data_IF_328050169361
#
_entry.id   IF_328050169361
#
_cell.length_a   1.000
_cell.length_b   1.000
_cell.length_c   1.000
_cell.angle_alpha   90.00
_cell.angle_beta   90.00
_cell.angle_gamma   90.00
#
_symmetry.space_group_name_H-M   'P 1'
#
loop_
_entity.id
_entity.type
_entity.pdbx_description
1 polymer ?
#
# COMPACT_ATOMS: atom_id res chain seq x y z
N UNK A 1 7.38 23.00 -8.93
CA UNK A 1 7.43 24.18 -8.22
C UNK A 1 8.15 24.80 -9.09
N UNK A 2 6.91 26.22 -9.80
CA UNK A 2 7.62 26.72 -10.85
C UNK A 2 8.90 28.22 -10.53
N UNK A 3 10.17 27.63 -11.14
CA UNK A 3 10.88 28.40 -10.96
C UNK A 3 10.69 29.84 -12.30
N UNK A 4 10.60 30.91 -12.01
CA UNK A 4 10.51 32.12 -12.98
C UNK A 4 9.80 33.20 -11.99
N UNK A 5 10.46 34.14 -12.80
CA UNK A 5 9.61 35.34 -12.62
C UNK A 5 8.66 35.73 -13.06
N UNK A 6 6.94 36.15 -12.70
CA UNK A 6 5.79 36.22 -13.24
C UNK A 6 5.48 37.69 -13.84
N UNK A 7 6.63 37.90 -14.87
CA UNK A 7 6.61 39.25 -15.65
C UNK A 7 6.02 39.06 -17.41
N UNK A 8 5.51 40.20 -17.78
CA UNK A 8 4.85 40.19 -18.93
C UNK A 8 5.38 39.26 -19.80
N UNK A 9 4.82 39.00 -20.84
CA UNK A 9 5.96 37.56 -22.01
C UNK A 9 6.54 36.53 -21.40
N UNK A 10 6.68 36.17 -19.91
CA UNK A 10 7.33 34.85 -18.99
C UNK A 10 6.38 34.12 -19.61
N UNK A 11 7.54 32.97 -20.26
CA UNK A 11 6.83 31.50 -20.78
C UNK A 11 6.65 30.35 -19.43
N UNK A 12 5.97 29.73 -18.71
CA UNK A 12 6.38 28.72 -18.02
C UNK A 12 5.77 27.25 -19.19
N UNK A 13 6.85 26.48 -18.98
CA UNK A 13 6.20 24.88 -19.60
C UNK A 13 6.45 24.12 -18.57
N UNK A 14 5.43 23.19 -18.17
CA UNK A 14 5.11 22.37 -17.24
C UNK A 14 5.53 20.93 -17.99
N UNK A 15 6.15 20.23 -17.23
CA UNK A 15 6.50 18.92 -17.57
C UNK A 15 5.94 17.57 -16.06
N UNK A 16 5.29 16.72 -16.69
CA UNK A 16 5.01 15.44 -15.34
C UNK A 16 6.42 14.34 -15.60
N UNK A 17 5.94 14.22 -14.09
CA UNK A 17 7.09 12.69 -13.77
C UNK A 17 7.03 11.74 -15.03
N UNK A 18 8.27 10.97 -15.00
CA UNK A 18 8.31 9.81 -15.50
C UNK A 18 7.18 8.60 -14.97
N UNK A 19 6.26 8.38 -16.42
CA UNK A 19 5.09 7.60 -16.18
C UNK A 19 3.90 8.20 -16.47
N UNK A 20 4.20 9.23 -16.46
CA UNK A 20 2.85 10.43 -16.18
C UNK A 20 2.46 11.30 -17.76
N UNK A 21 1.66 11.13 -18.44
CA UNK A 21 1.58 11.96 -19.29
C UNK A 21 0.73 13.33 -18.97
N UNK A 22 1.17 14.65 -19.82
CA UNK A 22 0.72 15.83 -19.91
C UNK A 22 -0.75 16.17 -20.34
N UNK A 23 -1.96 16.64 -19.90
CA UNK A 23 -3.09 16.82 -20.69
C UNK A 23 -3.32 18.20 -20.32
N UNK A 24 -3.17 18.76 -21.40
CA UNK A 24 -3.56 20.20 -21.70
C UNK A 24 -2.44 21.04 -21.93
N UNK A 25 -2.29 22.26 -22.24
CA UNK A 25 -0.91 22.78 -23.09
C UNK A 25 0.44 22.56 -22.09
N UNK A 26 1.03 22.49 -22.69
CA UNK A 26 2.77 22.56 -22.46
C UNK A 26 3.15 23.53 -21.78
N UNK A 27 2.61 24.63 -22.46
CA UNK A 27 3.45 25.60 -22.30
C UNK A 27 2.18 26.95 -21.68
N UNK A 28 2.84 28.03 -20.62
CA UNK A 28 1.69 29.37 -20.82
C UNK A 28 2.14 30.45 -20.56
N UNK A 29 1.70 31.00 -21.47
CA UNK A 29 2.49 32.93 -21.20
C UNK A 29 1.73 33.56 -20.11
N UNK A 30 2.76 34.38 -19.68
CA UNK A 30 1.72 35.91 -18.74
C UNK A 30 0.67 36.78 -19.75
N UNK A 31 -0.08 37.03 -19.83
CA UNK A 31 -0.43 38.21 -20.86
C UNK A 31 -0.94 40.05 -20.27
N UNK A 32 -0.84 40.18 -21.07
CA UNK A 32 -0.57 41.66 -20.71
C UNK A 32 -1.80 42.47 -19.38
N UNK A 33 -3.39 41.29 -19.33
CA UNK A 33 -4.19 41.48 -18.08
C UNK A 33 -4.41 40.92 -17.24
N UNK A 34 -2.56 40.58 -17.34
CA UNK A 34 -2.04 39.43 -15.79
C UNK A 34 -2.59 38.29 -15.63
N UNK A 35 -3.50 37.64 -16.64
CA UNK A 35 -3.63 36.02 -17.08
C UNK A 35 -3.00 35.03 -17.69
N UNK A 36 -3.21 33.97 -17.38
CA UNK A 36 -2.18 32.92 -18.22
C UNK A 36 -2.93 32.12 -19.25
N UNK A 37 -2.20 32.44 -20.40
CA UNK A 37 -2.90 31.91 -21.56
C UNK A 37 -3.59 31.12 -21.55
N UNK A 38 -3.22 29.99 -20.64
CA UNK A 38 -3.36 28.44 -20.88
C UNK A 38 -3.73 28.03 -19.44
N UNK A 39 -4.71 27.37 -18.82
CA UNK A 39 -5.24 26.92 -17.80
C UNK A 39 -4.12 25.95 -17.27
N UNK A 40 -3.69 25.21 -15.89
CA UNK A 40 -2.66 24.44 -15.41
C UNK A 40 -2.61 23.29 -16.04
N UNK A 41 -2.29 22.38 -16.49
CA UNK A 41 -2.59 21.08 -17.43
C UNK A 41 -2.72 20.21 -16.10
N UNK A 42 -3.03 18.95 -16.17
CA UNK A 42 -3.14 17.95 -15.40
C UNK A 42 -1.57 16.43 -15.72
N UNK A 43 -1.44 15.78 -14.83
CA UNK A 43 -0.35 14.45 -15.14
C UNK A 43 -1.45 13.70 -14.85
N UNK A 44 -2.02 12.75 -15.96
CA UNK A 44 -2.56 11.47 -15.86
C UNK A 44 -1.48 9.96 -15.58
N UNK A 45 -1.52 9.11 -15.12
CA UNK A 45 -0.67 7.93 -15.36
C UNK A 45 -1.03 7.62 -16.49
N UNK A 46 0.24 6.89 -17.54
CA UNK A 46 0.45 6.06 -18.41
C UNK A 46 -0.82 5.16 -17.99
N UNK A 47 -0.95 4.36 -18.89
CA UNK A 47 -1.87 3.24 -19.37
C UNK A 47 -1.56 2.29 -20.55
N UNK A 48 -1.09 0.99 -19.50
CA UNK A 48 -1.31 -0.32 -20.32
C UNK A 48 -2.14 -0.76 -21.14
N UNK A 49 -2.32 -1.40 -21.82
CA UNK A 49 -3.35 -2.23 -22.17
C UNK A 49 -3.71 -3.05 -21.90
N UNK A 50 -5.14 -3.43 -21.94
CA UNK A 50 -5.70 -4.60 -20.39
C UNK A 50 -5.44 -5.97 -20.96
N UNK A 51 -5.30 -6.12 -19.78
CA UNK A 51 -4.75 -7.67 -19.51
C UNK A 51 -6.62 -8.33 -19.38
N UNK A 52 -6.38 -9.51 -20.15
CA UNK A 52 -7.13 -10.93 -19.50
C UNK A 52 -6.77 -11.61 -18.85
N UNK A 53 -7.53 -12.21 -18.05
CA UNK A 53 -7.49 -13.92 -17.32
C UNK A 53 -6.94 -14.82 -18.76
N UNK A 54 -5.92 -15.93 -18.50
CA UNK A 54 -5.75 -16.58 -19.20
C UNK A 54 -6.62 -17.71 -19.10
N UNK A 55 -6.84 -18.45 -20.10
CA UNK A 55 -7.93 -19.55 -20.10
C UNK A 55 -7.78 -20.69 -18.90
N UNK A 56 -8.50 -21.14 -18.24
CA UNK A 56 -8.41 -21.79 -17.16
C UNK A 56 -7.58 -21.49 -15.80
N UNK A 57 -7.93 -20.18 -16.07
CA UNK A 57 -7.06 -18.92 -14.88
C UNK A 57 -7.46 -17.67 -14.41
N UNK A 58 -6.98 -17.19 -14.01
CA UNK A 58 -7.45 -15.71 -12.99
C UNK A 58 -6.55 -14.66 -13.19
N UNK A 59 -6.94 -13.46 -13.48
CA UNK A 59 -6.62 -12.34 -13.31
C UNK A 59 -6.50 -11.47 -12.30
N UNK A 60 -5.76 -10.72 -11.27
CA UNK A 60 -5.91 -10.18 -10.10
C UNK A 60 -5.02 -8.92 -9.95
N UNK A 61 -5.52 -7.62 -9.96
CA UNK A 61 -6.66 -7.32 -9.84
C UNK A 61 -7.12 -7.17 -11.35
N UNK A 62 -8.33 -7.13 -11.31
CA UNK A 62 -8.91 -7.15 -13.09
C UNK A 62 -9.20 -5.97 -13.75
N UNK A 63 -9.05 -5.58 -14.98
CA UNK A 63 -9.18 -4.29 -15.25
C UNK A 63 -7.94 -3.13 -15.04
N UNK A 64 -6.85 -3.28 -14.16
CA UNK A 64 -6.44 -2.52 -13.70
C UNK A 64 -5.42 -1.64 -14.64
N UNK A 65 -4.92 -0.85 -15.17
CA UNK A 65 -3.79 -0.90 -16.34
C UNK A 65 -2.85 0.37 -16.06
N UNK A 66 -3.17 1.42 -15.05
CA UNK A 66 -2.05 2.64 -15.01
C UNK A 66 -0.95 1.79 -14.00
N UNK A 67 0.18 3.17 -14.63
CA UNK A 67 1.46 2.66 -14.47
C UNK A 67 1.68 2.85 -13.25
N UNK A 68 2.61 1.71 -12.76
CA UNK A 68 3.28 1.15 -11.27
C UNK A 68 2.25 -0.43 -11.09
N UNK A 69 0.69 -0.32 -11.74
CA UNK A 69 0.34 -1.47 -11.20
C UNK A 69 1.11 -3.08 -11.71
N UNK A 70 0.47 -3.66 -10.15
CA UNK A 70 1.39 -5.26 -10.64
C UNK A 70 -0.09 -6.17 -10.71
N UNK A 71 -0.47 -6.33 -11.69
CA UNK A 71 -1.19 -7.56 -12.07
C UNK A 71 -0.65 -8.75 -11.45
N UNK A 72 -1.78 -9.70 -11.21
CA UNK A 72 -1.28 -11.42 -10.91
C UNK A 72 -1.92 -12.48 -12.11
N UNK A 73 -1.34 -13.33 -12.10
CA UNK A 73 -1.92 -14.50 -13.06
C UNK A 73 -1.71 -15.91 -11.96
N UNK A 74 -3.00 -16.74 -12.20
CA UNK A 74 -3.29 -17.69 -11.16
C UNK A 74 -3.83 -18.57 -12.31
N UNK A 75 -3.37 -20.16 -11.79
CA UNK A 75 -4.38 -20.81 -13.12
C UNK A 75 -5.30 -21.36 -11.96
N UNK A 76 -6.09 -22.32 -12.85
CA UNK A 76 -7.72 -22.95 -12.49
C UNK A 76 -6.85 -24.60 -11.49
N UNK A 77 -7.49 -25.20 -10.73
CA UNK A 77 -6.98 -26.72 -10.13
C UNK A 77 -6.97 -27.17 -11.39
N UNK A 78 -5.49 -28.17 -10.94
CA UNK A 78 -5.47 -29.22 -12.53
C UNK A 78 -5.15 -28.31 -13.29
N UNK A 79 -4.24 -26.86 -13.36
CA UNK A 79 -3.75 -26.19 -14.46
C UNK A 79 -2.07 -26.10 -14.12
N UNK A 80 -1.60 -25.47 -14.79
CA UNK A 80 -0.25 -25.29 -14.41
C UNK A 80 0.37 -24.38 -15.64
N UNK A 81 1.05 -23.00 -14.88
CA UNK A 81 1.31 -21.87 -15.51
C UNK A 81 2.61 -21.84 -16.34
N UNK A 82 2.53 -21.71 -17.56
CA UNK A 82 3.71 -21.03 -18.20
C UNK A 82 3.74 -20.21 -19.00
N UNK A 83 5.17 -18.96 -18.10
CA UNK A 83 4.88 -17.66 -18.33
C UNK A 83 5.35 -16.96 -16.93
N UNK A 84 5.24 -15.70 -17.05
CA UNK A 84 5.69 -14.78 -15.41
C UNK A 84 4.06 -14.97 -14.71
N UNK A 85 4.21 -15.44 -13.57
CA UNK A 85 2.73 -15.28 -12.89
C UNK A 85 2.69 -13.45 -12.67
N UNK A 86 3.31 -13.04 -12.77
CA UNK A 86 2.93 -11.61 -12.90
C UNK A 86 3.29 -10.69 -13.77
N UNK A 87 3.24 -9.09 -14.17
CA UNK A 87 3.09 -8.58 -14.67
C UNK A 87 2.82 -6.42 -14.12
N UNK A 88 3.45 -5.87 -14.49
CA UNK A 88 4.00 -4.69 -14.08
C UNK A 88 3.75 -3.83 -15.17
N UNK A 89 2.90 -2.62 -14.79
CA UNK A 89 2.75 -1.49 -15.89
C UNK A 89 3.70 -0.50 -16.23
N UNK A 90 4.94 -0.31 -17.05
CA UNK A 90 6.07 0.35 -17.08
C UNK A 90 5.36 1.88 -17.34
N UNK A 91 6.38 2.42 -17.75
CA UNK A 91 6.48 3.90 -17.95
C UNK A 91 6.46 4.24 -19.52
N UNK A 92 6.89 3.65 -20.46
CA UNK A 92 6.46 3.14 -21.37
C UNK A 92 4.93 2.72 -22.27
N UNK A 93 4.28 2.88 -21.55
CA UNK A 93 2.99 2.07 -21.45
C UNK A 93 3.00 1.14 -21.61
N UNK A 94 3.95 -0.28 -21.62
CA UNK A 94 3.91 -1.49 -21.47
C UNK A 94 3.80 -2.45 -20.60
N UNK A 95 3.20 -3.75 -20.58
CA UNK A 95 3.71 -4.44 -19.24
C UNK A 95 4.59 -5.33 -19.18
N UNK A 96 6.05 -5.73 -17.99
CA UNK A 96 6.65 -6.33 -17.69
C UNK A 96 7.07 -7.46 -18.34
N UNK A 97 5.53 -8.21 -18.68
CA UNK A 97 5.68 -9.46 -18.82
C UNK A 97 4.04 -9.99 -19.74
N UNK A 98 4.39 -10.23 -20.87
CA UNK A 98 2.55 -11.10 -21.01
C UNK A 98 1.82 -11.64 -20.52
N UNK A 99 0.66 -12.18 -20.89
CA UNK A 99 -0.19 -12.88 -20.07
C UNK A 99 0.00 -14.57 -20.21
N UNK A 100 0.42 -15.39 -18.92
CA UNK A 100 1.29 -16.45 -19.10
C UNK A 100 0.01 -17.52 -20.29
N UNK A 101 0.41 -18.58 -20.07
CA UNK A 101 -0.74 -19.85 -20.85
C UNK A 101 -1.00 -20.73 -19.37
N UNK A 102 -2.02 -21.15 -19.21
CA UNK A 102 -2.57 -22.22 -18.13
C UNK A 102 -2.45 -23.48 -18.70
N UNK A 103 -1.79 -24.58 -18.78
CA UNK A 103 -2.07 -25.85 -19.28
C UNK A 103 -2.69 -27.08 -18.17
N UNK A 104 -3.31 -28.14 -19.26
CA UNK A 104 -3.57 -28.87 -17.85
C UNK A 104 -2.46 -29.42 -17.12
N UNK A 105 -2.04 -29.63 -16.01
CA UNK A 105 -1.40 -30.29 -15.54
C UNK A 105 -1.75 -32.17 -16.02
N UNK A 106 -0.53 -32.55 -16.15
CA UNK A 106 -0.80 -33.89 -16.72
C UNK A 106 -0.82 -34.85 -15.85
N UNK A 107 -2.30 -35.19 -15.46
CA UNK A 107 -2.46 -36.09 -14.73
C UNK A 107 -2.07 -38.05 -14.75
N UNK A 108 -1.32 -38.23 -14.46
CA UNK A 108 -1.22 -39.87 -14.62
C UNK A 108 -2.32 -40.01 -13.61
N UNK A 109 -4.06 -40.82 -14.48
CA UNK A 109 -4.50 -40.92 -13.74
C UNK A 109 -4.03 -42.28 -13.82
N UNK A 110 -3.72 -42.86 -11.99
CA UNK A 110 -3.70 -44.39 -11.08
C UNK A 110 -4.57 -45.22 -11.58
N UNK A 111 -5.15 -45.47 -12.68
CA UNK A 111 -6.25 -46.68 -12.45
C UNK A 111 -5.55 -48.20 -12.65
N UNK A 112 -5.37 -48.31 -10.85
CA UNK A 112 -5.90 -49.97 -9.98
C UNK A 112 -4.86 -51.05 -10.67
N UNK A 113 -3.38 -50.50 -10.10
CA UNK A 113 -2.78 -51.62 -10.60
C UNK A 113 -1.18 -51.39 -10.17
N UNK A 114 -0.90 -50.68 -9.71
CA UNK A 114 0.31 -49.97 -9.36
C UNK A 114 0.86 -49.47 -7.79
N UNK A 115 -0.21 -49.01 -7.38
CA UNK A 115 -0.86 -48.96 -6.21
C UNK A 115 -0.03 -50.28 -5.05
N UNK A 116 -0.37 -51.38 -5.36
CA UNK A 116 -0.10 -52.39 -4.54
C UNK A 116 1.46 -52.77 -4.51
N UNK A 117 1.98 -52.21 -5.55
CA UNK A 117 3.49 -52.35 -5.75
C UNK A 117 4.20 -51.10 -4.92
N UNK A 118 3.82 -50.46 -4.65
CA UNK A 118 4.44 -49.15 -3.82
C UNK A 118 4.35 -49.31 -2.69
N UNK A 119 3.33 -50.46 -1.42
CA UNK A 119 3.14 -50.35 -0.31
C UNK A 119 4.32 -51.58 0.00
N UNK A 120 4.93 -52.25 -0.54
CA UNK A 120 6.15 -53.17 0.10
C UNK A 120 7.32 -52.87 -0.20
N UNK A 121 7.43 -51.92 0.99
CA UNK A 121 8.65 -51.81 2.08
C UNK A 121 10.28 -51.75 1.10
N UNK A 122 10.56 -50.90 0.18
CA UNK A 122 11.73 -50.76 -0.17
C UNK A 122 11.74 -49.79 -1.30
N UNK A 123 11.06 -48.92 -1.56
CA UNK A 123 11.11 -47.59 -2.55
C UNK A 123 11.63 -46.22 -2.17
N UNK A 124 12.72 -45.76 -1.70
CA UNK A 124 13.45 -44.98 -2.32
C UNK A 124 13.03 -43.56 -2.22
N UNK A 125 13.18 -42.36 -1.19
CA UNK A 125 13.62 -40.86 -1.08
C UNK A 125 12.54 -40.38 -2.08
N UNK A 126 12.78 -40.72 -3.75
CA UNK A 126 12.05 -40.01 -4.81
C UNK A 126 10.70 -40.08 -4.68
N UNK A 127 9.78 -40.87 -4.19
CA UNK A 127 8.41 -40.93 -4.05
C UNK A 127 7.64 -39.58 -3.77
N UNK A 128 8.35 -39.13 -2.23
CA UNK A 128 7.89 -37.99 -1.77
C UNK A 128 8.51 -36.71 -2.30
N UNK A 129 9.48 -36.79 -3.23
CA UNK A 129 9.96 -35.38 -4.62
C UNK A 129 9.05 -35.62 -5.39
N UNK A 130 7.85 -36.53 -5.82
CA UNK A 130 7.14 -36.27 -6.89
C UNK A 130 5.84 -35.94 -6.98
N UNK A 131 5.33 -36.35 -5.47
CA UNK A 131 4.09 -34.99 -4.78
C UNK A 131 4.26 -33.39 -4.91
N UNK A 132 5.21 -33.41 -4.68
CA UNK A 132 6.06 -31.64 -4.13
C UNK A 132 5.69 -31.05 -5.57
N UNK A 133 6.49 -32.05 -7.11
CA UNK A 133 6.35 -31.54 -8.28
C UNK A 133 5.01 -30.39 -9.21
N UNK A 134 4.21 -31.03 -8.96
CA UNK A 134 2.58 -30.77 -9.15
C UNK A 134 1.52 -29.90 -8.70
N UNK A 135 1.98 -29.18 -7.09
CA UNK A 135 1.29 -28.39 -6.64
C UNK A 135 1.68 -26.93 -6.25
N UNK A 136 3.43 -27.00 -6.69
CA UNK A 136 4.28 -25.93 -5.77
C UNK A 136 4.27 -26.11 -3.97
N UNK A 137 5.61 -25.92 -3.73
CA UNK A 137 5.52 -25.98 -2.36
C UNK A 137 5.01 -25.37 -1.45
N UNK A 138 3.94 -25.57 -0.51
CA UNK A 138 2.89 -24.76 0.34
C UNK A 138 3.69 -24.11 1.25
N UNK A 139 3.56 -22.99 1.16
CA UNK A 139 3.95 -21.60 2.42
C UNK A 139 3.25 -22.19 3.35
N UNK A 140 4.50 -21.69 4.39
CA UNK A 140 4.07 -21.24 6.13
C UNK A 140 2.87 -20.02 5.67
N UNK A 141 2.79 -20.37 7.45
CA UNK A 141 1.95 -18.75 8.11
C UNK A 141 2.07 -17.72 7.07
N UNK A 142 1.27 -16.91 6.59
CA UNK A 142 1.26 -15.35 6.20
C UNK A 142 2.25 -14.50 7.02
N UNK A 143 3.46 -13.80 6.40
CA UNK A 143 4.38 -12.98 7.08
C UNK A 143 3.33 -11.95 7.90
N UNK A 144 3.75 -12.03 9.47
CA UNK A 144 3.44 -10.69 10.10
C UNK A 144 3.94 -8.79 10.32
N UNK A 145 3.20 -8.20 9.42
CA UNK A 145 3.51 -6.73 9.15
C UNK A 145 3.28 -5.57 10.24
N UNK A 146 3.91 -5.21 10.83
CA UNK A 146 3.72 -4.55 12.02
C UNK A 146 3.00 -3.28 10.97
N UNK A 147 1.86 -3.01 12.36
CA UNK A 147 0.65 -2.31 12.16
C UNK A 147 -0.38 -2.49 10.96
N UNK A 148 -0.25 -3.39 10.65
CA UNK A 148 -1.07 -3.86 9.39
C UNK A 148 -2.17 -5.07 10.04
N UNK A 149 -2.91 -5.90 9.35
CA UNK A 149 -3.81 -6.73 9.85
C UNK A 149 -3.51 -7.68 8.26
N UNK A 150 -3.76 -8.93 8.11
CA UNK A 150 -3.79 -9.99 7.78
C UNK A 150 -5.27 -10.67 7.29
N UNK A 151 -5.99 -10.63 5.98
CA UNK A 151 -6.99 -11.27 6.04
C UNK A 151 -6.99 -11.60 4.25
N UNK A 152 -8.37 -12.41 4.11
CA UNK A 152 -8.46 -13.18 3.18
C UNK A 152 -7.25 -14.48 2.50
N UNK A 153 -7.20 -14.90 3.52
CA UNK A 153 -6.48 -16.64 3.34
C UNK A 153 -6.53 -17.43 5.03
N UNK A 154 -6.39 -18.11 4.72
CA UNK A 154 -6.55 -19.34 5.69
C UNK A 154 -5.37 -20.90 5.42
N UNK A 155 -5.71 -21.51 6.26
CA UNK A 155 -4.95 -22.53 6.23
C UNK A 155 -5.67 -23.81 5.90
N UNK A 156 -4.92 -24.38 4.70
CA UNK A 156 -3.77 -24.48 4.24
C UNK A 156 -3.42 -23.69 3.37
N UNK A 157 -2.13 -22.89 3.08
CA UNK A 157 -1.65 -21.91 2.59
C UNK A 157 -0.79 -22.87 1.18
N UNK A 158 -1.85 -23.13 -0.23
CA UNK A 158 -0.84 -24.03 -0.91
C UNK A 158 -0.33 -22.71 -1.54
N UNK A 159 0.69 -23.24 -3.28
CA UNK A 159 1.03 -22.35 -4.34
C UNK A 159 -0.25 -21.75 -4.60
N UNK A 160 -0.24 -20.18 -4.98
CA UNK A 160 -1.45 -19.83 -5.71
C UNK A 160 -2.19 -18.64 -4.58
N UNK A 161 -2.33 -19.50 -3.07
CA UNK A 161 -2.70 -18.34 -1.90
C UNK A 161 -2.15 -17.21 -2.14
N UNK A 162 -3.15 -16.31 -1.87
CA UNK A 162 -2.96 -14.77 -1.61
C UNK A 162 -3.56 -13.82 -0.45
N UNK A 163 -2.53 -13.53 0.34
CA UNK A 163 -3.23 -13.04 1.73
C UNK A 163 -3.48 -11.34 1.02
N UNK A 164 -4.61 -10.93 1.70
CA UNK A 164 -4.13 -9.46 1.91
C UNK A 164 -3.85 -8.78 3.25
N UNK A 165 -3.15 -7.44 3.15
CA UNK A 165 -2.88 -6.70 4.21
C UNK A 165 -3.04 -5.30 4.13
N UNK A 166 -3.83 -5.21 4.90
CA UNK A 166 -4.10 -3.91 5.03
C UNK A 166 -3.25 -2.63 6.72
N UNK A 167 -3.10 -1.59 6.52
CA UNK A 167 -2.70 -0.73 7.56
C UNK A 167 -4.08 -0.63 8.79
N UNK A 168 -3.52 -1.26 9.87
CA UNK A 168 -4.52 -1.02 10.82
C UNK A 168 -4.67 0.60 11.38
N UNK A 169 -6.06 0.40 11.84
CA UNK A 169 -6.92 1.83 12.03
C UNK A 169 -5.71 3.00 12.93
N UNK A 170 -5.93 4.02 12.21
CA UNK A 170 -4.52 4.93 12.96
C UNK A 170 -3.09 5.17 11.77
N UNK A 171 -3.09 4.00 10.93
CA UNK A 171 -1.85 3.95 10.12
C UNK A 171 -2.35 4.04 8.60
N UNK A 172 -1.35 4.53 7.89
CA UNK A 172 -1.65 4.51 6.49
C UNK A 172 -0.63 4.43 5.94
N UNK A 173 -0.69 3.72 4.96
CA UNK A 173 0.25 3.32 3.85
C UNK A 173 0.93 4.20 2.78
N UNK A 174 2.54 3.56 3.64
CA UNK A 174 3.72 4.67 2.85
C UNK A 174 4.72 3.83 1.64
N UNK A 175 4.34 2.41 1.52
CA UNK A 175 4.91 1.56 0.49
C UNK A 175 4.92 0.45 0.55
N UNK A 176 5.32 -0.27 -0.29
CA UNK A 176 4.90 -2.08 -0.10
C UNK A 176 3.79 -2.61 -0.95
N UNK A 177 2.82 -3.34 -0.82
CA UNK A 177 1.87 -4.59 -1.60
C UNK A 177 0.88 -4.12 -1.01
N UNK A 178 -0.67 -4.21 -0.92
CA UNK A 178 -1.37 -4.59 -0.29
C UNK A 178 -2.06 -6.17 -0.59
N UNK A 179 -1.26 -7.15 -0.94
CA UNK A 179 -1.54 -8.85 -1.55
C UNK A 179 -0.43 -8.79 -2.03
N UNK A 180 0.04 -10.34 -1.08
CA UNK A 180 1.53 -11.06 -1.13
C UNK A 180 0.51 -12.19 -1.62
N UNK A 181 1.30 -13.42 -2.24
CA UNK A 181 0.88 -14.75 -3.21
C UNK A 181 1.99 -15.50 -2.28
N UNK A 182 1.16 -16.76 -2.35
CA UNK A 182 2.31 -17.75 -1.91
C UNK A 182 2.78 -18.26 -3.24
N UNK A 183 4.13 -18.73 -3.88
CA UNK A 183 4.50 -18.82 -4.63
C UNK A 183 5.75 -20.06 -4.70
N UNK A 184 5.80 -21.13 -4.72
CA UNK A 184 6.45 -22.43 -4.46
C UNK A 184 7.25 -22.47 -3.12
N UNK A 185 6.81 -22.51 -1.74
CA UNK A 185 6.87 -22.14 -0.99
C UNK A 185 7.34 -20.66 -0.01
N UNK A 186 6.68 -19.66 -0.69
CA UNK A 186 7.89 -18.18 -0.62
C UNK A 186 6.35 -17.35 -0.91
N UNK A 187 6.33 -16.16 0.17
CA UNK A 187 5.48 -15.55 -0.54
C UNK A 187 5.56 -14.54 -0.86
N UNK A 188 5.23 -14.07 -2.23
CA UNK A 188 5.86 -13.21 -3.66
C UNK A 188 5.17 -11.47 -3.21
N UNK A 189 5.45 -10.46 -3.38
CA UNK A 189 5.43 -9.19 -2.71
C UNK A 189 6.11 -8.44 -2.21
N UNK A 190 6.32 -7.47 -2.24
CA UNK A 190 6.87 -6.12 -1.23
C UNK A 190 6.15 -5.98 -0.32
N UNK A 191 6.33 -6.27 1.48
CA UNK A 191 6.37 -5.97 2.78
C UNK A 191 5.09 -4.74 2.65
N UNK A 192 4.20 -4.86 2.79
CA UNK A 192 3.46 -3.42 3.48
C UNK A 192 4.14 -2.60 4.20
N UNK A 193 4.36 -1.04 4.23
CA UNK A 193 5.09 -0.18 4.86
C UNK A 193 3.92 0.50 5.16
N UNK A 194 3.35 0.50 6.77
CA UNK A 194 2.85 1.64 7.58
C UNK A 194 3.01 2.17 8.40
N UNK A 195 2.97 3.58 7.98
CA UNK A 195 3.06 4.38 9.40
C UNK A 195 1.63 5.16 9.51
N UNK A 196 2.70 5.68 11.14
CA UNK A 196 1.57 6.66 12.15
C UNK A 196 0.39 7.79 11.54
N UNK A 197 -0.29 7.75 11.29
CA UNK A 197 -1.29 9.27 10.79
C UNK A 197 -0.64 10.29 11.62
N UNK A 198 -0.20 11.43 10.75
CA UNK A 198 0.48 12.47 11.77
C UNK A 198 -1.29 13.54 12.27
N UNK A 199 -0.96 14.12 13.39
CA UNK A 199 -1.57 15.26 13.58
C UNK A 199 -1.43 16.63 13.01
N UNK A 200 -2.26 17.85 13.29
CA UNK A 200 -1.46 19.09 12.63
C UNK A 200 -0.82 19.34 14.43
N UNK A 201 -0.10 20.40 14.14
CA UNK A 201 0.60 20.63 15.25
C UNK A 201 0.23 21.06 16.18
N UNK A 202 0.63 21.32 17.27
CA UNK A 202 -0.03 21.90 18.55
C UNK A 202 1.04 23.52 18.40
N UNK A 203 -0.01 24.23 19.25
CA UNK A 203 0.66 25.48 19.37
C UNK A 203 0.90 25.48 21.34
N UNK A 204 2.17 25.60 21.47
CA UNK A 204 1.90 25.83 23.31
C UNK A 204 1.06 26.63 24.01
N UNK A 205 0.48 26.11 25.14
CA UNK A 205 -0.44 27.12 25.49
C UNK A 205 0.92 28.84 26.01
N UNK A 206 0.64 29.65 25.91
CA UNK A 206 0.89 30.34 26.62
C UNK A 206 0.62 30.85 28.26
N UNK A 207 2.17 30.89 29.11
CA UNK A 207 2.03 30.86 30.14
C UNK A 207 1.92 29.15 30.57
N UNK A 208 2.21 27.76 29.78
CA UNK A 208 2.24 26.23 30.09
C UNK A 208 3.13 25.84 28.89
N UNK A 209 3.19 24.62 29.24
CA UNK A 209 4.09 23.76 28.44
C UNK A 209 2.88 22.52 27.70
N UNK A 210 3.18 21.83 26.85
CA UNK A 210 2.69 20.31 26.24
C UNK A 210 3.84 19.56 26.20
N UNK A 211 3.82 18.24 26.69
CA UNK A 211 4.68 17.48 27.12
C UNK A 211 3.52 15.64 26.34
N UNK A 212 4.51 15.02 24.99
CA UNK A 212 5.66 15.35 24.61
C UNK A 212 5.73 16.48 23.96
N UNK A 213 7.27 17.00 23.53
CA UNK A 213 7.07 18.11 22.08
C UNK A 213 6.83 16.86 20.98
N UNK A 214 6.49 18.01 20.00
CA UNK A 214 6.11 17.52 18.57
C UNK A 214 7.24 17.02 17.88
N UNK A 215 7.30 16.52 16.81
CA UNK A 215 6.44 16.32 15.76
C UNK A 215 5.35 14.75 16.28
N UNK A 216 3.85 15.22 16.31
CA UNK A 216 3.06 14.06 16.76
C UNK A 216 2.03 13.13 15.75
N UNK A 217 2.38 11.65 15.58
CA UNK A 217 1.37 11.22 15.42
C UNK A 217 0.52 9.92 16.16
N UNK A 218 0.00 9.30 15.59
CA UNK A 218 -1.24 8.64 16.14
C UNK A 218 -0.61 7.60 16.57
N UNK A 219 -1.00 6.83 18.22
CA UNK A 219 -1.69 6.93 18.68
C UNK A 219 -1.17 7.97 20.19
N UNK A 220 -0.16 9.32 19.69
CA UNK A 220 0.09 10.15 20.98
C UNK A 220 -1.21 10.29 22.08
N UNK A 221 -0.42 11.02 22.86
CA UNK A 221 -1.50 11.46 23.96
C UNK A 221 -0.57 12.85 24.27
N UNK A 222 -0.93 13.70 24.43
CA UNK A 222 -0.38 15.30 24.58
C UNK A 222 -1.38 15.93 25.96
N UNK A 223 -0.39 16.09 26.77
CA UNK A 223 -0.60 16.65 27.96
C UNK A 223 0.13 18.33 28.21
N UNK A 224 -1.22 19.14 28.62
CA UNK A 224 -0.95 20.40 28.62
C UNK A 224 -0.57 21.11 29.97
N UNK A 225 0.34 21.80 30.80
CA UNK A 225 1.05 22.17 31.90
C UNK A 225 0.56 23.39 32.07
N UNK A 226 0.27 24.07 32.75
CA UNK A 226 0.13 25.49 33.31
C UNK A 226 1.60 26.37 34.02
N UNK A 227 2.08 27.00 34.20
CA UNK A 227 3.17 27.35 34.78
C UNK A 227 2.53 27.46 36.02
N UNK A 228 3.55 27.86 37.23
CA UNK A 228 2.79 28.14 38.79
C UNK A 228 2.58 29.94 38.32
N UNK A 229 1.23 29.78 39.46
CA UNK A 229 0.80 31.11 39.57
C UNK A 229 -0.51 31.16 38.12
N UNK A 230 -0.87 29.89 37.32
CA UNK A 230 -1.77 30.19 36.48
C UNK A 230 -2.64 28.91 36.68
N UNK A 231 -4.04 28.73 36.08
CA UNK A 231 -4.95 27.98 35.87
C UNK A 231 -4.93 27.46 34.44
N UNK A 232 -5.51 26.12 34.16
CA UNK A 232 -5.58 25.14 33.43
C UNK A 232 -7.04 25.54 32.91
N UNK A 233 -7.75 26.40 31.94
CA UNK A 233 -8.80 25.99 31.07
C UNK A 233 -9.53 25.51 30.29
N UNK A 234 -10.01 24.43 30.16
CA UNK A 234 -9.72 23.39 28.95
C UNK A 234 -9.43 21.95 29.47
N UNK A 235 -9.35 21.24 28.36
CA UNK A 235 -8.43 20.11 28.36
C UNK A 235 -7.34 20.09 28.81
N UNK A 236 -6.84 18.96 29.86
CA UNK A 236 -5.56 18.50 30.40
C UNK A 236 -4.94 17.95 29.59
N UNK A 237 -5.65 17.22 28.70
CA UNK A 237 -4.68 16.65 27.72
C UNK A 237 -5.12 16.49 26.48
N UNK A 238 -5.01 16.23 25.05
CA UNK A 238 -5.67 16.13 24.20
C UNK A 238 -4.54 14.35 23.33
N UNK A 239 -5.98 13.75 22.60
CA UNK A 239 -5.05 12.72 22.03
C UNK A 239 -5.26 12.62 20.38
N UNK A 240 -3.91 12.49 19.40
CA UNK A 240 -4.43 12.34 18.16
C UNK A 240 -4.93 10.72 17.81
N UNK A 241 -5.96 11.50 17.22
CA UNK A 241 -7.29 10.03 16.19
C UNK A 241 -6.39 9.71 15.59
N UNK A 242 -7.18 8.29 14.90
CA UNK A 242 -7.11 7.75 14.00
C UNK A 242 -7.08 8.22 12.81
N UNK A 243 -8.07 9.18 12.44
CA UNK A 243 -8.30 10.06 11.62
C UNK A 243 -7.34 11.17 11.49
N UNK A 244 -6.40 11.43 12.43
CA UNK A 244 -5.69 12.40 11.89
C UNK A 244 -6.01 13.84 12.88
N UNK A 245 -7.10 13.84 13.45
CA UNK A 245 -7.26 14.97 14.24
C UNK A 245 -7.29 14.84 15.95
N UNK A 246 -7.38 15.65 16.31
CA UNK A 246 -6.96 16.31 18.08
C UNK A 246 -8.51 15.43 18.79
N UNK A 247 -8.53 14.83 19.96
CA UNK A 247 -9.64 15.22 21.01
C UNK A 247 -10.34 15.97 21.29
N UNK A 248 -9.15 17.07 21.84
CA UNK A 248 -9.40 18.29 22.47
C UNK A 248 -8.68 19.08 21.64
N UNK A 249 -9.19 20.27 21.81
CA UNK A 249 -8.73 21.70 21.45
C UNK A 249 -7.38 22.48 22.43
N UNK A 250 -6.39 22.90 22.28
CA UNK A 250 -5.81 23.43 22.99
C UNK A 250 -6.01 24.41 23.95
N UNK A 251 -5.51 24.65 25.53
CA UNK A 251 -6.74 24.85 26.57
C UNK A 251 -5.78 26.47 26.53
N UNK A 252 -5.97 26.91 27.47
CA UNK A 252 -6.06 28.62 28.04
C UNK A 252 -5.39 28.29 29.38
N UNK A 253 -4.31 29.22 29.59
CA UNK A 253 -3.88 29.03 31.11
C UNK A 253 -3.43 30.68 31.42
N UNK A 254 -4.61 30.99 32.21
CA UNK A 254 -5.22 32.14 33.01
C UNK A 254 -4.50 32.26 34.46
N UNK A 255 -4.52 33.61 34.68
CA UNK A 255 -3.95 33.61 35.92
C UNK A 255 -4.54 33.45 37.57
N UNK A 256 -4.21 32.87 38.06
CA UNK A 256 -5.13 32.16 39.50
C UNK A 256 -5.95 33.37 40.01
N UNK A 257 -7.05 33.26 40.25
CA UNK A 257 -7.47 35.09 41.38
C UNK A 257 -6.63 34.88 42.62
N UNK A 258 -6.80 36.39 42.74
CA UNK A 258 -6.24 36.93 43.88
C UNK A 258 -7.43 35.95 45.33
N UNK A 259 -5.70 36.10 46.60
CA UNK A 259 -6.36 35.48 47.44
C UNK A 259 -7.58 35.73 48.19
N UNK A 260 -8.20 35.25 48.92
CA UNK A 260 -9.94 35.43 49.66
C UNK A 260 -8.70 36.21 50.62
N UNK A 261 -9.27 37.90 50.75
CA UNK A 261 -9.00 38.19 51.96
C UNK A 261 -9.90 37.64 53.19
N UNK A 262 -9.38 37.12 54.35
CA UNK A 262 -9.80 36.27 55.11
C UNK A 262 -10.16 37.52 56.18
#
# INVERSE_FOLDING_TARGET
NPVGTNSYQTVVRFTCNTGYVLNGAADTTCQADGTWSNAVPTCTPVQCPTLTAPANGVLIPTGATSYQVRVMFICNPGYHLNGASSATCRADGTWSNSAPTCTRKMSLTLTDTICNVLQSSWFSALVHQLHANITGRPCGAPPDVRDAGVSGCTAPFTAGTTCSYQCNTGFRRVGGAETQMCVDGRWEGSTLNCAAIPCPPLTVPAFGSLTPPGPHSYPIRVTFTCNTGYALNGASSTACQANGTWSDTVPTCTRKSACILI
#
